data_IF_231194912563
#
_entry.id   IF_231194912563
#
_cell.length_a   1.000
_cell.length_b   1.000
_cell.length_c   1.000
_cell.angle_alpha   90.00
_cell.angle_beta   90.00
_cell.angle_gamma   90.00
#
_symmetry.space_group_name_H-M   'P 1'
#
loop_
_entity.id
_entity.type
_entity.pdbx_description
1 polymer ?
#
# COMPACT_ATOMS: atom_id res chain seq x y z
N UNK A 1 -25.13 -12.74 31.67
CA UNK A 1 -23.31 -12.59 32.06
C UNK A 1 -22.91 -12.04 30.99
N UNK A 2 -22.54 -10.48 31.09
CA UNK A 2 -22.16 -9.57 29.98
C UNK A 2 -20.50 -10.08 29.84
N UNK A 3 -19.94 -10.45 28.93
CA UNK A 3 -18.81 -9.34 28.58
C UNK A 3 -18.51 -9.70 26.84
N UNK A 4 -19.29 -8.77 26.31
CA UNK A 4 -18.37 -8.42 24.93
C UNK A 4 -16.82 -8.63 24.91
N UNK A 5 -16.08 -8.56 24.50
CA UNK A 5 -14.96 -8.02 23.95
C UNK A 5 -14.55 -7.80 22.71
N UNK A 6 -15.79 -7.38 22.08
CA UNK A 6 -15.03 -6.43 20.86
C UNK A 6 -14.42 -5.61 21.10
N UNK A 7 -13.22 -5.75 20.65
CA UNK A 7 -11.82 -4.53 20.24
C UNK A 7 -11.35 -4.97 19.12
N UNK A 8 -11.61 -5.05 17.77
CA UNK A 8 -11.41 -4.89 16.77
C UNK A 8 -10.92 -3.44 16.82
N UNK A 9 -9.46 -3.58 17.24
CA UNK A 9 -9.18 -1.91 16.91
C UNK A 9 -9.11 -1.46 15.62
N UNK A 10 -9.95 -1.24 15.09
CA UNK A 10 -10.28 -0.75 13.63
C UNK A 10 -9.11 0.43 13.32
N UNK A 11 -8.06 -0.04 12.61
CA UNK A 11 -6.88 0.72 11.90
C UNK A 11 -8.11 1.70 10.89
N UNK A 12 -8.24 2.97 11.29
CA UNK A 12 -9.27 3.79 10.57
C UNK A 12 -8.04 4.37 9.23
N UNK A 13 -8.52 3.95 8.07
CA UNK A 13 -7.55 4.61 6.87
C UNK A 13 -8.32 5.53 6.13
N UNK A 14 -8.01 6.79 6.38
CA UNK A 14 -8.02 7.82 5.55
C UNK A 14 -7.61 8.49 4.56
N UNK A 15 -7.78 8.83 3.57
CA UNK A 15 -7.23 9.12 2.41
C UNK A 15 -7.39 10.86 2.15
N UNK A 16 -6.98 11.56 2.59
CA UNK A 16 -7.16 13.27 3.23
C UNK A 16 -6.08 13.99 2.23
N UNK A 17 -6.06 14.78 1.33
CA UNK A 17 -5.33 15.88 0.65
C UNK A 17 -3.86 15.16 0.10
N UNK A 18 -3.72 13.91 -0.32
CA UNK A 18 -2.62 13.14 -0.43
C UNK A 18 -2.23 12.38 0.42
N UNK A 19 -2.55 12.46 1.52
CA UNK A 19 -2.25 11.48 3.02
C UNK A 19 -2.95 10.87 3.26
N UNK A 20 -2.17 9.49 3.49
CA UNK A 20 -3.22 8.79 4.56
C UNK A 20 -3.08 8.94 5.97
N UNK A 21 -3.86 8.98 6.90
CA UNK A 21 -4.08 9.09 8.12
C UNK A 21 -4.63 7.88 8.86
N UNK A 22 -3.27 6.91 9.79
CA UNK A 22 -3.37 5.74 10.27
C UNK A 22 -3.50 6.20 11.71
N UNK A 23 -4.74 5.77 12.78
CA UNK A 23 -5.09 6.04 14.32
C UNK A 23 -4.62 4.49 14.34
N UNK A 24 -4.05 4.16 15.72
CA UNK A 24 -4.01 3.06 16.38
C UNK A 24 -3.90 3.33 18.00
N UNK A 25 -4.71 2.79 18.60
CA UNK A 25 -4.95 3.21 20.10
C UNK A 25 -4.39 4.95 20.12
N UNK A 26 -3.80 5.03 21.23
CA UNK A 26 -3.64 6.38 21.38
C UNK A 26 -2.37 7.09 20.72
N UNK A 27 -2.18 6.76 19.43
CA UNK A 27 -1.00 7.18 18.39
C UNK A 27 -2.14 7.39 16.95
N UNK A 28 -1.57 8.72 16.43
CA UNK A 28 -1.86 9.28 15.19
C UNK A 28 -0.93 9.29 14.47
N UNK A 29 -0.57 8.58 13.39
CA UNK A 29 0.21 8.84 12.35
C UNK A 29 -0.02 9.40 10.86
N UNK A 30 0.61 10.33 10.70
CA UNK A 30 0.47 10.95 9.26
C UNK A 30 1.35 10.34 7.86
N UNK A 31 0.52 10.09 7.19
CA UNK A 31 1.78 8.92 6.34
C UNK A 31 1.37 10.21 5.01
N UNK A 32 2.77 11.17 4.94
CA UNK A 32 2.32 11.90 3.61
C UNK A 32 3.18 11.09 2.30
N UNK A 33 2.66 10.54 1.27
CA UNK A 33 3.36 9.50 0.58
C UNK A 33 3.45 10.13 -0.96
N UNK A 34 3.31 11.95 -0.90
CA UNK A 34 3.48 12.83 -2.05
C UNK A 34 5.76 12.56 -1.76
N UNK A 35 6.03 12.70 -1.33
CA UNK A 35 7.71 12.93 -1.11
C UNK A 35 8.05 11.42 -1.59
N UNK A 36 7.30 10.26 -0.65
CA UNK A 36 7.56 8.82 -0.84
C UNK A 36 7.37 8.51 -2.92
N UNK A 37 6.61 9.17 -2.99
CA UNK A 37 6.12 8.92 -4.86
C UNK A 37 7.19 9.16 -5.16
N UNK A 38 7.80 10.86 -5.00
CA UNK A 38 8.46 11.17 -6.03
C UNK A 38 9.97 10.71 -5.47
N UNK A 39 9.97 10.47 -4.04
CA UNK A 39 11.31 9.64 -4.09
C UNK A 39 11.52 8.71 -5.10
N UNK A 40 10.44 7.49 -4.97
CA UNK A 40 10.86 6.06 -5.90
C UNK A 40 10.20 6.52 -7.12
N UNK A 41 10.06 7.28 -8.26
CA UNK A 41 9.43 7.95 -9.48
C UNK A 41 11.16 8.27 -9.49
N UNK A 42 11.68 9.65 -8.88
CA UNK A 42 13.12 9.89 -9.67
C UNK A 42 14.23 8.56 -9.57
N UNK A 43 14.15 7.60 -8.47
CA UNK A 43 14.90 6.40 -8.30
C UNK A 43 14.42 5.80 -9.56
N UNK A 44 12.99 5.32 -10.45
CA UNK A 44 13.22 4.49 -11.49
C UNK A 44 13.11 5.25 -12.51
N UNK A 45 12.92 6.55 -12.57
CA UNK A 45 13.41 7.28 -14.14
C UNK A 45 14.66 7.88 -14.13
N UNK A 46 15.56 7.51 -13.12
CA UNK A 46 16.86 7.44 -13.03
C UNK A 46 17.97 6.20 -13.54
N UNK A 47 17.11 4.84 -13.16
CA UNK A 47 17.41 3.62 -14.04
C UNK A 47 17.06 3.24 -15.50
N UNK A 48 15.37 4.08 -15.53
CA UNK A 48 15.04 3.73 -16.90
C UNK A 48 14.48 5.23 -17.49
N UNK A 49 15.77 5.07 -18.22
CA UNK A 49 15.26 6.69 -19.16
C UNK A 49 14.65 6.51 -20.51
N UNK A 50 13.58 7.53 -20.78
CA UNK A 50 13.15 7.65 -21.68
C UNK A 50 11.81 6.28 -21.98
N UNK A 51 12.23 5.63 -23.36
CA UNK A 51 11.55 5.00 -23.68
C UNK A 51 11.05 3.44 -22.99
N UNK A 52 12.58 3.69 -22.46
CA UNK A 52 12.69 2.58 -21.24
C UNK A 52 11.70 2.34 -20.17
N UNK A 53 11.56 3.99 -19.79
CA UNK A 53 10.76 4.13 -18.65
C UNK A 53 9.64 3.44 -18.80
N UNK A 54 8.98 4.16 -19.93
CA UNK A 54 7.68 3.57 -20.49
C UNK A 54 7.19 2.01 -20.83
N UNK A 55 8.32 1.17 -20.98
CA UNK A 55 8.46 -0.12 -21.25
C UNK A 55 7.98 -0.86 -19.92
N UNK A 56 9.24 -0.24 -18.72
CA UNK A 56 9.32 -0.78 -17.41
C UNK A 56 7.59 -0.14 -16.74
N UNK A 57 7.16 0.70 -17.48
CA UNK A 57 5.72 0.95 -16.65
C UNK A 57 4.50 0.09 -17.02
N UNK A 58 4.23 -0.59 -18.22
CA UNK A 58 3.76 -1.75 -19.01
C UNK A 58 3.99 -3.20 -18.67
N UNK A 59 5.43 -3.38 -17.67
CA UNK A 59 5.94 -4.75 -17.44
C UNK A 59 5.44 -4.48 -15.86
N UNK A 60 5.63 -3.59 -15.08
CA UNK A 60 5.59 -3.10 -13.89
C UNK A 60 3.81 -3.62 -13.35
N UNK A 61 3.38 -3.24 -14.48
CA UNK A 61 1.50 -3.08 -14.24
C UNK A 61 0.79 -4.32 -14.79
N UNK A 62 0.92 -5.76 -15.09
CA UNK A 62 0.78 -6.91 -15.41
C UNK A 62 1.38 -7.90 -14.01
N UNK A 63 3.09 -7.64 -13.82
CA UNK A 63 3.94 -7.92 -12.28
C UNK A 63 3.27 -7.53 -11.36
N UNK A 64 2.33 -6.08 -11.28
CA UNK A 64 2.00 -6.15 -10.00
C UNK A 64 0.68 -7.03 -9.58
N UNK A 65 -0.25 -6.43 -10.83
CA UNK A 65 -1.53 -7.35 -10.42
C UNK A 65 -1.31 -9.13 -9.90
N UNK A 66 -0.54 -9.48 -10.63
CA UNK A 66 -0.21 -10.93 -10.44
C UNK A 66 0.15 -11.14 -9.45
N UNK A 67 0.90 -10.31 -8.49
CA UNK A 67 1.81 -10.24 -7.25
C UNK A 67 0.68 -10.21 -6.34
N UNK A 68 -0.52 -9.21 -6.43
CA UNK A 68 -1.82 -8.86 -5.63
C UNK A 68 -2.40 -9.80 -5.82
N UNK A 69 -2.82 -10.64 -6.35
CA UNK A 69 -3.92 -11.93 -7.06
C UNK A 69 -3.58 -13.05 -5.99
N UNK A 70 -2.23 -13.24 -6.30
CA UNK A 70 -0.98 -14.48 -5.96
C UNK A 70 -0.86 -13.99 -4.03
N UNK A 71 -0.76 -12.85 -4.03
CA UNK A 71 -0.83 -12.65 -1.94
C UNK A 71 -2.31 -12.71 -1.64
N UNK A 72 -3.21 -12.41 -2.34
CA UNK A 72 -4.75 -12.52 -1.59
C UNK A 72 -4.49 -14.19 -1.99
N UNK A 73 -4.21 -15.13 -2.84
CA UNK A 73 -4.53 -16.52 -2.64
C UNK A 73 -3.89 -17.08 -1.69
N UNK A 74 -2.74 -16.62 -1.44
CA UNK A 74 -1.59 -17.02 -0.28
C UNK A 74 -2.07 -17.04 1.22
N UNK A 75 -2.72 -16.02 1.37
CA UNK A 75 -3.68 -14.79 2.47
C UNK A 75 -4.60 -16.04 2.09
N UNK A 76 -5.50 -16.93 1.53
CA UNK A 76 -6.37 -17.15 1.85
C UNK A 76 -6.31 -18.96 2.00
N UNK A 77 -5.09 -19.34 1.35
CA UNK A 77 -4.93 -20.33 1.85
C UNK A 77 -4.25 -21.28 2.87
N UNK A 78 -3.62 -19.87 3.79
CA UNK A 78 -2.67 -19.93 5.33
C UNK A 78 -3.51 -19.98 6.17
N UNK A 79 -5.19 -19.71 5.91
CA UNK A 79 -6.42 -19.67 6.90
C UNK A 79 -6.81 -21.25 7.43
N UNK A 80 -6.13 -22.23 6.97
CA UNK A 80 -6.50 -23.73 7.26
C UNK A 80 -5.78 -24.42 8.92
#
# INVERSE_FOLDING_TARGET
QESESQSSSDSILWLKDGCYLASYGIGEFNLDFNEFYQSVLNFITSVQKGDNFRLWQNEEKETYISAMVNKAIDIHSGEK
#
